data_IF_827612648025
#
_entry.id   IF_827612648025
#
_cell.length_a   1.000
_cell.length_b   1.000
_cell.length_c   1.000
_cell.angle_alpha   90.00
_cell.angle_beta   90.00
_cell.angle_gamma   90.00
#
_symmetry.space_group_name_H-M   'P 1'
#
loop_
_entity.id
_entity.type
_entity.pdbx_description
1 polymer ?
#
# COMPACT_ATOMS: atom_id res chain seq x y z
N UNK A 1 -16.54 -1.39 -14.69
CA UNK A 1 -15.59 -1.21 -13.59
C UNK A 1 -14.30 -0.19 -13.88
N UNK A 2 -13.99 1.02 -13.68
CA UNK A 2 -12.43 0.50 -13.53
C UNK A 2 -11.45 -0.68 -12.54
N UNK A 3 -10.39 -0.92 -12.85
CA UNK A 3 -9.59 -1.50 -12.02
C UNK A 3 -8.82 -0.46 -10.85
N UNK A 4 -8.90 -0.29 -9.86
CA UNK A 4 -7.77 0.90 -9.05
C UNK A 4 -6.49 0.00 -9.48
N UNK A 5 -5.57 1.36 -9.67
CA UNK A 5 -4.16 0.97 -9.64
C UNK A 5 -3.79 1.58 -8.66
N UNK A 6 -2.52 1.54 -7.56
CA UNK A 6 -1.66 2.28 -7.09
C UNK A 6 -0.53 2.57 -7.36
N UNK A 7 -0.18 3.65 -7.68
CA UNK A 7 1.29 4.04 -7.86
C UNK A 7 2.01 4.58 -6.90
N UNK A 8 3.26 4.34 -6.94
CA UNK A 8 4.51 5.08 -5.78
C UNK A 8 5.82 5.52 -6.76
N UNK A 9 5.61 6.86 -6.38
CA UNK A 9 6.67 7.57 -6.92
C UNK A 9 7.78 8.45 -6.10
N UNK A 10 8.64 9.12 -6.65
CA UNK A 10 9.50 9.70 -5.95
C UNK A 10 9.24 11.31 -6.88
N UNK A 11 9.36 12.39 -5.37
CA UNK A 11 8.80 13.84 -6.06
C UNK A 11 9.90 14.42 -6.82
N UNK A 12 9.44 15.13 -7.94
CA UNK A 12 10.60 15.31 -8.70
C UNK A 12 9.87 16.96 -9.26
N UNK A 13 8.99 17.34 -8.72
CA UNK A 13 8.61 18.41 -8.84
C UNK A 13 8.07 19.39 -7.90
N UNK A 14 8.65 19.30 -6.47
CA UNK A 14 8.14 19.78 -5.61
C UNK A 14 7.11 19.64 -5.07
N UNK A 15 5.68 18.95 -5.13
CA UNK A 15 4.66 18.28 -4.72
C UNK A 15 4.16 18.27 -3.64
N UNK A 16 5.05 17.36 -2.82
CA UNK A 16 5.04 17.77 -1.42
C UNK A 16 5.42 18.39 -0.60
N UNK A 17 4.26 19.12 0.27
CA UNK A 17 3.99 20.04 0.70
C UNK A 17 5.46 20.11 2.16
N UNK A 18 5.87 21.41 2.30
CA UNK A 18 6.76 21.91 3.39
C UNK A 18 6.21 21.06 5.08
N UNK A 19 7.57 20.25 5.69
CA UNK A 19 6.91 19.36 6.83
C UNK A 19 6.11 18.49 6.33
N UNK A 20 5.95 17.94 5.14
CA UNK A 20 5.44 16.76 5.05
C UNK A 20 6.67 15.90 3.79
N UNK A 21 6.56 14.12 3.93
CA UNK A 21 7.51 13.57 2.94
C UNK A 21 6.30 12.86 2.67
N UNK A 22 5.28 12.42 2.74
CA UNK A 22 4.08 11.98 1.40
C UNK A 22 2.80 12.99 1.16
N UNK A 23 2.58 12.50 -0.27
CA UNK A 23 1.90 13.32 -0.93
C UNK A 23 0.86 12.13 -1.30
N UNK A 24 -0.57 12.00 -0.84
CA UNK A 24 -1.37 11.15 -1.47
C UNK A 24 -2.31 11.75 -2.36
N UNK A 25 -2.28 11.52 -4.04
CA UNK A 25 -3.77 11.79 -4.70
C UNK A 25 -4.18 10.94 -4.86
N UNK A 26 -5.57 11.04 -5.08
CA UNK A 26 -6.72 10.21 -5.75
C UNK A 26 -7.59 10.70 -6.65
N UNK A 27 -7.61 9.97 -7.68
CA UNK A 27 -8.60 10.09 -8.90
C UNK A 27 -9.43 8.98 -9.04
N UNK A 28 -10.23 9.11 -10.13
CA UNK A 28 -11.33 7.72 -10.25
C UNK A 28 -10.26 6.42 -11.21
N UNK A 29 -10.14 5.36 -10.07
CA UNK A 29 -8.98 4.54 -10.68
C UNK A 29 -7.71 4.39 -10.49
N UNK A 30 -7.23 5.41 -9.85
CA UNK A 30 -5.43 5.85 -9.60
C UNK A 30 -5.46 6.33 -8.10
N UNK A 31 -4.95 5.57 -7.33
CA UNK A 31 -4.03 6.25 -6.00
C UNK A 31 -2.74 6.71 -6.48
N UNK A 32 -2.04 7.56 -6.37
CA UNK A 32 -0.51 7.84 -6.03
C UNK A 32 -0.05 8.49 -4.76
N UNK A 33 0.97 8.02 -4.64
CA UNK A 33 2.19 7.97 -3.32
C UNK A 33 3.12 8.70 -4.05
N UNK A 34 3.25 9.72 -3.87
CA UNK A 34 4.44 10.67 -3.98
C UNK A 34 5.32 11.12 -2.45
N UNK A 35 6.28 10.17 -2.30
CA UNK A 35 7.62 10.79 -1.51
C UNK A 35 8.69 11.32 -2.13
N UNK A 36 8.59 12.79 -1.16
CA UNK A 36 9.57 13.32 -1.18
C UNK A 36 11.35 12.84 -1.80
N UNK A 37 12.06 13.36 -1.99
CA UNK A 37 13.71 12.51 -2.02
C UNK A 37 14.25 12.48 -1.00
N UNK A 38 15.02 11.45 -0.87
CA UNK A 38 15.33 10.73 0.43
C UNK A 38 14.51 10.10 1.35
N UNK A 39 13.50 10.36 1.21
CA UNK A 39 12.63 9.63 2.55
C UNK A 39 11.80 8.20 1.94
N UNK A 40 12.10 7.95 0.62
CA UNK A 40 11.70 6.53 -0.01
C UNK A 40 12.68 6.50 -1.30
N UNK A 41 13.23 5.46 -1.27
CA UNK A 41 14.05 5.34 -2.47
C UNK A 41 13.55 4.57 -3.37
N UNK A 42 13.74 5.15 -5.16
CA UNK A 42 13.65 4.25 -6.50
C UNK A 42 13.18 3.01 -6.59
N UNK A 43 14.14 2.14 -6.08
CA UNK A 43 14.07 0.78 -6.68
C UNK A 43 12.63 0.20 -5.64
N UNK A 44 12.62 1.23 -4.47
CA UNK A 44 10.96 0.66 -3.39
C UNK A 44 10.02 0.59 -4.23
N UNK A 45 9.91 2.13 -4.74
CA UNK A 45 8.52 2.77 -5.56
C UNK A 45 8.49 1.61 -6.23
N UNK A 46 9.58 1.10 -7.17
CA UNK A 46 9.67 0.07 -8.40
C UNK A 46 9.25 -1.22 -8.15
N UNK A 47 9.17 -1.56 -7.01
CA UNK A 47 9.38 -2.91 -6.36
C UNK A 47 8.18 -2.65 -5.99
N UNK A 48 7.57 -1.65 -4.91
CA UNK A 48 5.98 -1.67 -4.66
C UNK A 48 4.85 -1.50 -6.17
N UNK A 49 5.47 -0.87 -6.84
CA UNK A 49 4.36 -1.08 -7.72
C UNK A 49 4.57 -1.84 -8.67
N UNK A 50 5.75 -3.14 -8.58
CA UNK A 50 5.47 -4.17 -9.49
C UNK A 50 4.83 -4.93 -8.31
N UNK A 51 4.35 -5.07 -7.12
CA UNK A 51 3.79 -6.16 -6.33
C UNK A 51 2.21 -5.33 -6.59
N UNK A 52 2.40 -3.98 -6.52
CA UNK A 52 0.52 -3.37 -6.52
C UNK A 52 0.12 -4.22 -8.04
N UNK A 53 0.56 -4.05 -9.17
CA UNK A 53 0.49 -4.37 -9.97
C UNK A 53 -0.01 -5.95 -10.32
N UNK A 54 0.56 -6.66 -9.82
CA UNK A 54 0.51 -8.50 -9.81
C UNK A 54 -0.64 -8.38 -8.83
N UNK A 55 -0.60 -7.94 -7.72
CA UNK A 55 -1.92 -8.09 -6.91
C UNK A 55 -2.63 -7.47 -7.43
N UNK A 56 -3.53 -6.28 -8.30
CA UNK A 56 -4.59 -5.50 -8.38
C UNK A 56 -4.81 -6.44 -9.99
N UNK A 57 -4.12 -6.72 -10.70
CA UNK A 57 -4.16 -7.60 -11.89
C UNK A 57 -4.99 -8.76 -11.92
N UNK A 58 -4.49 -9.54 -10.62
CA UNK A 58 -5.14 -11.22 -10.51
C UNK A 58 -6.48 -10.82 -9.11
N UNK A 59 -6.69 -9.65 -9.23
CA UNK A 59 -8.09 -9.15 -8.61
C UNK A 59 -7.62 -9.81 -7.04
N UNK A 60 -6.65 -9.87 -6.57
CA UNK A 60 -6.25 -10.20 -5.14
C UNK A 60 -6.95 -9.34 -3.74
N UNK A 61 -6.99 -7.64 -4.35
CA UNK A 61 -7.33 -7.00 -3.69
C UNK A 61 -8.62 -6.26 -4.35
N UNK A 62 -9.50 -6.13 -4.06
CA UNK A 62 -10.89 -4.99 -4.49
C UNK A 62 -11.27 -3.82 -3.66
N UNK A 63 -11.43 -2.72 -4.41
CA UNK A 63 -11.39 -1.43 -3.54
C UNK A 63 -13.05 -1.67 -3.65
N UNK A 64 -13.54 -1.14 -2.59
CA UNK A 64 -15.18 -1.10 -2.53
C UNK A 64 -15.86 0.17 -2.94
N UNK A 65 -16.29 0.84 -3.81
CA UNK A 65 -16.84 2.38 -3.99
C UNK A 65 -18.25 2.38 -3.34
N UNK A 66 -18.48 2.90 -2.62
CA UNK A 66 -20.21 3.72 -2.33
C UNK A 66 -20.64 2.47 -1.35
N UNK A 67 -19.56 1.58 -0.03
CA UNK A 67 -20.08 1.25 0.82
C UNK A 67 -20.56 2.21 2.26
N UNK A 68 -21.85 2.29 2.70
CA UNK A 68 -22.34 2.72 3.62
C UNK A 68 -21.73 2.56 5.23
N UNK A 69 -21.17 2.92 6.30
CA UNK A 69 -20.50 2.89 7.45
C UNK A 69 -21.11 1.74 8.21
N UNK A 70 -22.04 1.15 7.85
CA UNK A 70 -22.91 0.16 8.86
C UNK A 70 -22.90 -1.28 8.23
N UNK A 71 -22.21 -1.67 6.98
CA UNK A 71 -21.87 -3.06 6.55
C UNK A 71 -21.34 -3.69 6.86
N UNK A 72 -21.82 -5.45 7.81
CA UNK A 72 -20.54 -5.86 8.35
C UNK A 72 -19.10 -6.21 7.58
N UNK A 73 -18.34 -6.38 8.09
CA UNK A 73 -17.18 -6.72 7.76
C UNK A 73 -16.96 -8.04 7.00
N UNK A 74 -16.75 -8.48 5.73
CA UNK A 74 -16.92 -9.77 5.10
C UNK A 74 -15.97 -10.27 5.58
N UNK A 75 -15.88 -12.21 6.16
CA UNK A 75 -14.49 -12.67 6.60
C UNK A 75 -13.04 -12.79 5.92
N UNK A 76 -13.24 -11.56 4.59
CA UNK A 76 -11.96 -11.17 3.89
C UNK A 76 -11.76 -9.87 3.61
N UNK A 77 -12.51 -8.94 4.67
CA UNK A 77 -12.60 -7.25 4.83
C UNK A 77 -11.01 -7.69 5.25
N UNK A 78 -10.67 -6.23 4.57
CA UNK A 78 -8.81 -6.21 4.76
C UNK A 78 -9.20 -5.00 6.28
N UNK A 79 -8.96 -5.95 6.87
CA UNK A 79 -9.10 -5.18 8.32
C UNK A 79 -7.85 -4.10 9.20
N UNK A 80 -6.73 -4.68 8.35
CA UNK A 80 -5.46 -3.78 8.67
C UNK A 80 -4.73 -3.56 7.62
N UNK A 81 -3.98 -2.29 6.91
CA UNK A 81 -2.97 -2.69 6.20
C UNK A 81 -2.08 -1.44 6.80
N UNK A 82 -0.43 -2.48 6.69
CA UNK A 82 0.26 -1.06 7.34
C UNK A 82 1.98 -1.42 6.54
N UNK A 83 2.79 -0.72 6.53
CA UNK A 83 4.16 -0.78 6.44
C UNK A 83 4.72 -0.71 8.07
N UNK A 84 5.86 -1.70 7.27
CA UNK A 84 6.97 -1.89 8.55
C UNK A 84 8.68 -2.07 7.58
N UNK A 85 9.44 -0.69 8.71
CA UNK A 85 11.02 -1.25 8.47
C UNK A 85 11.36 -2.29 8.92
N UNK A 86 11.83 -2.79 7.87
CA UNK A 86 12.72 -4.26 8.77
C UNK A 86 14.40 -4.18 8.74
N UNK A 87 15.11 -4.66 9.85
CA UNK A 87 16.36 -4.61 9.10
C UNK A 87 16.68 -5.50 7.80
N UNK A 88 17.93 -5.11 7.07
CA UNK A 88 18.61 -5.75 5.99
C UNK A 88 18.66 -7.10 5.50
N UNK A 89 19.07 -7.94 6.75
CA UNK A 89 19.17 -9.46 7.37
C UNK A 89 18.03 -10.16 7.22
N UNK A 90 16.47 -9.65 7.03
CA UNK A 90 15.43 -9.87 6.95
C UNK A 90 14.72 -10.29 5.72
N UNK A 91 15.79 -9.72 4.74
CA UNK A 91 15.60 -9.82 3.20
C UNK A 91 16.50 -10.72 2.38
N UNK A 92 15.68 -11.22 1.41
CA UNK A 92 16.27 -11.73 0.16
C UNK A 92 17.14 -10.28 0.12
N UNK A 93 19.18 -10.95 -0.93
CA UNK A 93 19.64 -9.86 -1.45
C UNK A 93 18.94 -8.77 -2.07
N UNK A 94 18.15 -8.77 -2.97
CA UNK A 94 17.68 -7.79 -4.25
C UNK A 94 16.46 -7.66 -3.81
N UNK A 95 15.51 -8.05 -2.87
CA UNK A 95 14.46 -7.40 -2.49
C UNK A 95 14.78 -6.18 -1.55
N UNK A 96 13.78 -5.58 -1.81
CA UNK A 96 13.30 -3.55 -0.44
C UNK A 96 11.78 -3.99 0.09
N UNK A 97 11.70 -4.25 -0.95
CA UNK A 97 10.10 -4.81 -0.24
C UNK A 97 9.36 -5.95 -0.27
N UNK A 98 8.75 -6.66 0.90
CA UNK A 98 7.90 -7.90 1.02
C UNK A 98 6.73 -7.57 1.31
N UNK A 99 5.17 -8.11 0.59
CA UNK A 99 4.53 -8.27 1.32
C UNK A 99 4.20 -9.33 2.36
N UNK A 100 3.41 -9.50 3.63
CA UNK A 100 3.56 -10.24 4.30
C UNK A 100 1.59 -10.17 5.04
N UNK A 101 1.07 -11.62 4.60
CA UNK A 101 0.19 -11.59 4.95
C UNK A 101 0.28 -12.02 6.75
N UNK A 102 -1.08 -11.96 7.51
CA UNK A 102 -1.38 -12.02 8.61
C UNK A 102 -2.78 -12.36 8.82
N UNK A 103 -2.76 -13.23 9.79
CA UNK A 103 -4.98 -13.42 10.07
C UNK A 103 -5.26 -11.75 10.48
N UNK A 104 -6.13 -11.25 9.27
CA UNK A 104 -6.84 -9.78 9.43
C UNK A 104 -6.41 -8.95 9.10
N UNK A 105 -4.83 -9.05 8.71
CA UNK A 105 -3.59 -8.07 8.60
C UNK A 105 -3.16 -7.99 7.29
N UNK A 106 -2.68 -7.10 6.65
CA UNK A 106 -1.69 -7.24 5.53
C UNK A 106 -0.47 -6.02 6.04
N UNK A 107 0.66 -6.52 5.59
CA UNK A 107 1.80 -5.88 6.16
C UNK A 107 3.01 -5.78 5.22
N UNK A 108 3.07 -4.74 4.79
CA UNK A 108 4.26 -4.00 3.78
C UNK A 108 5.57 -4.04 4.74
N UNK A 109 6.39 -5.31 4.52
CA UNK A 109 8.10 -5.46 5.05
C UNK A 109 8.63 -4.52 4.43
N UNK A 110 9.38 -3.28 4.76
CA UNK A 110 10.10 -2.19 4.16
C UNK A 110 11.74 -2.59 4.62
N UNK A 111 12.61 -2.84 3.86
CA UNK A 111 14.01 -2.61 3.97
C UNK A 111 14.40 -1.55 4.66
N UNK A 112 15.45 -1.87 5.53
CA UNK A 112 15.86 -0.94 6.09
C UNK A 112 16.86 0.26 5.31
N UNK A 113 16.86 1.47 5.56
CA UNK A 113 17.23 2.46 4.36
C UNK A 113 16.55 2.76 3.43
N UNK A 114 15.46 2.26 2.72
CA UNK A 114 14.80 2.67 1.88
C UNK A 114 13.51 3.13 2.01
N UNK A 115 12.86 3.04 3.19
CA UNK A 115 11.88 4.15 3.79
C UNK A 115 12.89 4.97 4.88
N UNK A 116 11.98 6.16 5.18
CA UNK A 116 12.29 7.09 6.40
C UNK A 116 11.38 6.45 7.44
N UNK A 117 11.57 6.49 8.83
CA UNK A 117 10.59 6.53 9.50
C UNK A 117 9.44 7.68 9.36
N UNK A 118 9.71 8.66 8.89
CA UNK A 118 8.85 10.02 8.56
C UNK A 118 7.50 9.38 7.73
N UNK A 119 8.69 8.51 6.78
CA UNK A 119 7.34 8.39 5.56
C UNK A 119 6.37 6.70 5.71
N UNK A 120 6.86 5.86 6.57
CA UNK A 120 6.34 4.96 7.02
C UNK A 120 5.49 5.20 8.02
N UNK A 121 5.94 5.92 8.46
CA UNK A 121 4.49 6.97 9.61
C UNK A 121 3.47 7.74 9.23
N UNK A 122 3.92 8.39 8.55
CA UNK A 122 2.80 9.35 7.01
C UNK A 122 1.92 7.68 6.49
N UNK A 123 2.98 7.38 6.16
CA UNK A 123 1.84 6.09 4.97
C UNK A 123 0.98 5.55 5.64
N UNK A 124 1.17 4.96 7.02
CA UNK A 124 0.58 3.87 8.09
C UNK A 124 -0.79 5.23 8.31
N UNK A 125 -0.34 6.22 8.65
CA UNK A 125 -1.76 7.03 9.09
C UNK A 125 -2.45 7.53 7.64
N UNK A 126 -1.96 7.43 6.34
CA UNK A 126 -3.37 7.00 6.08
C UNK A 126 -3.63 6.26 5.08
N UNK A 127 -2.95 4.71 5.36
CA UNK A 127 -3.41 3.41 5.38
C UNK A 127 -4.49 3.49 6.16
N UNK A 128 -4.16 3.66 7.75
CA UNK A 128 -5.46 3.72 8.57
C UNK A 128 -6.49 4.38 8.44
N UNK A 129 -7.00 5.62 7.64
CA UNK A 129 -8.09 6.30 7.50
C UNK A 129 -8.53 5.84 6.33
N UNK A 130 -7.83 5.20 5.55
CA UNK A 130 -8.61 4.30 4.36
C UNK A 130 -9.19 3.16 4.66
N UNK A 131 -8.33 2.25 5.53
CA UNK A 131 -9.40 0.92 6.54
C UNK A 131 -10.14 1.81 7.43
N UNK A 132 -10.13 2.49 7.94
CA UNK A 132 -11.24 3.48 8.70
C UNK A 132 -12.57 3.51 7.79
N UNK A 133 -12.40 4.09 6.62
CA UNK A 133 -13.57 4.38 5.52
C UNK A 133 -13.92 3.26 4.99
N UNK A 134 -13.56 2.35 5.10
CA UNK A 134 -14.43 0.65 4.78
C UNK A 134 -13.58 0.71 2.97
N UNK A 135 -13.29 1.54 2.27
CA UNK A 135 -12.91 1.89 1.43
C UNK A 135 -11.99 0.29 0.42
N UNK A 136 -11.63 -0.60 1.24
CA UNK A 136 -10.98 -1.49 0.65
C UNK A 136 -11.26 -2.98 0.86
N UNK A 137 -11.18 -4.39 0.42
CA UNK A 137 -11.88 -5.33 0.47
C UNK A 137 -10.52 -6.31 -0.21
N UNK A 138 -10.53 -7.76 0.94
CA UNK A 138 -9.73 -8.05 0.51
C UNK A 138 -10.34 -9.82 -0.59
N UNK A 139 -9.44 -10.08 -1.67
CA UNK A 139 -10.38 -11.24 -1.99
C UNK A 139 -9.74 -12.26 -2.71
N UNK A 140 -9.21 -13.21 -2.21
CA UNK A 140 -7.84 -14.15 -2.33
C UNK A 140 -8.78 -15.56 -2.49
N UNK A 141 -10.03 -16.18 -2.33
CA UNK A 141 -10.46 -17.23 -1.90
C UNK A 141 -11.37 -17.22 -3.22
N UNK A 142 -11.16 -16.96 -4.54
CA UNK A 142 -11.86 -17.27 -5.83
C UNK A 142 -10.80 -18.09 -6.39
N UNK A 143 -10.01 -19.07 -5.58
CA UNK A 143 -8.78 -20.03 -6.09
C UNK A 143 -9.39 -21.48 -5.47
N UNK A 144 -11.25 -21.65 -5.64
CA UNK A 144 -11.17 -23.06 -5.81
C UNK A 144 -10.29 -23.83 -6.19
N UNK A 145 -9.36 -24.53 -5.27
CA UNK A 145 -8.69 -25.69 -6.25
C UNK A 145 -10.02 -26.41 -6.43
N UNK A 146 -10.33 -26.90 -7.56
CA UNK A 146 -10.92 -28.12 -8.52
C UNK A 146 -11.44 -27.72 -9.54
#
# INVERSE_FOLDING_TARGET
MLMPEMRYEIDTEDRVAPGRVLLLTQEPGLVVGTYRPGHASEILCEQLNSVCRHIFRHGLWAQRWGADEGTEPSEHALLKVRFEIRPADAFPKDLVCLPQERPGEFVWLIREHHMSQQACDETNEHLRRAVKAGLWVQRWEERDDV
#
